data_IF_479622692397
#
_entry.id   IF_479622692397
#
_cell.length_a   1.000
_cell.length_b   1.000
_cell.length_c   1.000
_cell.angle_alpha   90.00
_cell.angle_beta   90.00
_cell.angle_gamma   90.00
#
_symmetry.space_group_name_H-M   'P 1'
#
loop_
_entity.id
_entity.type
_entity.pdbx_description
1 polymer ?
#
# COMPACT_ATOMS: atom_id res chain seq x y z
N UNK A 1 -16.82 -24.65 -6.25
CA UNK A 1 -17.48 -24.06 -7.03
C UNK A 1 -18.43 -23.04 -6.08
N UNK A 2 -19.22 -23.57 -5.25
CA UNK A 2 -20.44 -23.49 -4.42
C UNK A 2 -19.55 -22.54 -3.31
N UNK A 3 -18.71 -23.12 -2.54
CA UNK A 3 -17.78 -22.24 -1.30
C UNK A 3 -17.39 -21.49 -2.08
N UNK A 4 -16.22 -21.29 -2.81
CA UNK A 4 -15.46 -20.37 -3.45
C UNK A 4 -16.92 -18.64 -4.31
N UNK A 5 -17.65 -19.13 -4.45
CA UNK A 5 -18.63 -18.12 -4.66
C UNK A 5 -19.22 -17.58 -3.36
N UNK A 6 -19.29 -18.68 -2.14
CA UNK A 6 -19.71 -17.65 -1.00
C UNK A 6 -18.81 -16.63 -0.74
N UNK A 7 -16.93 -17.37 -0.76
CA UNK A 7 -16.43 -16.67 -0.40
C UNK A 7 -16.40 -14.97 -1.28
N UNK A 8 -16.44 -14.75 -2.20
CA UNK A 8 -16.48 -13.89 -3.32
C UNK A 8 -17.89 -12.84 -2.23
N UNK A 9 -18.71 -13.48 -2.17
CA UNK A 9 -20.03 -12.71 -2.06
C UNK A 9 -19.39 -12.02 -0.60
N UNK A 10 -18.71 -12.71 0.28
CA UNK A 10 -18.47 -12.01 1.61
C UNK A 10 -17.32 -10.84 1.40
N UNK A 11 -16.32 -11.23 0.53
CA UNK A 11 -15.04 -10.25 -0.25
C UNK A 11 -16.00 -9.57 -0.15
N UNK A 12 -16.91 -9.29 -1.35
CA UNK A 12 -17.74 -7.68 -2.04
C UNK A 12 -18.51 -7.59 -1.32
N UNK A 13 -19.15 -8.05 -0.11
CA UNK A 13 -19.63 -7.13 1.00
C UNK A 13 -18.62 -6.70 1.93
N UNK A 14 -17.67 -7.50 2.17
CA UNK A 14 -16.53 -6.36 3.12
C UNK A 14 -16.22 -4.97 2.41
N UNK A 15 -15.53 -5.27 0.86
CA UNK A 15 -15.01 -4.30 0.30
C UNK A 15 -16.29 -3.09 0.14
N UNK A 16 -17.98 -4.03 0.22
CA UNK A 16 -18.43 -2.30 0.07
C UNK A 16 -18.75 -1.88 0.98
N UNK A 17 -19.25 -2.76 2.14
CA UNK A 17 -19.33 -2.16 3.63
C UNK A 17 -18.85 -1.28 4.35
N UNK A 18 -17.16 -2.10 4.35
CA UNK A 18 -15.71 -2.10 5.11
C UNK A 18 -14.95 -0.89 4.61
N UNK A 19 -14.76 -1.50 3.26
CA UNK A 19 -13.83 -0.60 2.59
C UNK A 19 -13.87 0.77 1.65
N UNK A 20 -14.55 0.44 0.90
CA UNK A 20 -15.37 2.06 0.37
C UNK A 20 -16.51 2.71 1.66
N UNK A 21 -17.04 1.44 2.59
CA UNK A 21 -18.16 2.25 3.40
C UNK A 21 -19.22 3.14 2.42
N UNK A 22 -19.84 2.45 1.04
CA UNK A 22 -20.59 3.02 0.43
C UNK A 22 -21.78 3.51 1.31
N UNK A 23 -22.01 5.17 1.14
CA UNK A 23 -23.33 6.00 1.72
C UNK A 23 -24.37 5.35 1.21
N UNK A 24 -25.35 5.81 1.36
CA UNK A 24 -26.66 6.40 0.64
C UNK A 24 -26.87 7.42 0.01
N UNK A 25 -27.49 7.00 -1.46
CA UNK A 25 -27.10 7.91 -2.69
C UNK A 25 -25.18 8.50 -3.07
N UNK A 26 -24.42 7.98 -2.49
CA UNK A 26 -23.21 7.78 -2.82
C UNK A 26 -23.03 7.29 -4.25
N UNK A 27 -22.46 7.61 -5.29
CA UNK A 27 -21.68 7.03 -6.29
C UNK A 27 -20.50 6.15 -5.97
N UNK A 28 -20.56 4.74 -6.56
CA UNK A 28 -19.35 3.96 -6.59
C UNK A 28 -18.76 3.59 -7.71
N UNK A 29 -17.61 4.39 -7.77
CA UNK A 29 -16.18 4.00 -9.13
C UNK A 29 -15.33 2.79 -8.77
N UNK A 30 -15.29 1.83 -10.06
CA UNK A 30 -15.07 0.37 -9.62
C UNK A 30 -14.28 0.40 -10.97
N UNK A 31 -12.51 0.62 -9.99
CA UNK A 31 -11.55 0.13 -11.01
C UNK A 31 -11.16 -1.32 -11.09
N UNK A 32 -11.33 -1.98 -12.30
CA UNK A 32 -11.07 -3.47 -12.04
C UNK A 32 -10.43 -4.10 -13.79
N UNK A 33 -9.62 -5.00 -14.16
CA UNK A 33 -9.47 -5.84 -14.95
C UNK A 33 -11.15 -6.28 -15.63
N UNK A 34 -11.20 -6.04 -16.88
CA UNK A 34 -11.99 -6.78 -17.51
C UNK A 34 -12.71 -8.41 -17.67
N UNK A 35 -11.75 -8.90 -17.03
CA UNK A 35 -11.69 -10.29 -16.85
C UNK A 35 -12.41 -10.60 -15.95
N UNK A 36 -12.58 -9.87 -14.60
CA UNK A 36 -13.00 -9.85 -13.07
C UNK A 36 -14.80 -9.32 -13.24
N UNK A 37 -15.33 -9.57 -14.19
CA UNK A 37 -16.60 -8.93 -14.39
C UNK A 37 -17.57 -9.72 -13.55
N UNK A 38 -17.38 -10.96 -13.12
CA UNK A 38 -18.38 -11.49 -12.36
C UNK A 38 -18.20 -11.51 -10.92
N UNK A 39 -16.78 -10.67 -10.18
CA UNK A 39 -16.60 -10.54 -8.86
C UNK A 39 -17.15 -9.05 -9.10
N UNK A 40 -17.05 -7.98 -10.12
CA UNK A 40 -17.69 -6.40 -10.14
C UNK A 40 -19.49 -6.59 -10.01
N UNK A 41 -19.57 -7.58 -10.64
CA UNK A 41 -21.16 -7.76 -10.25
C UNK A 41 -21.59 -7.79 -9.06
N UNK A 42 -21.14 -8.76 -8.29
CA UNK A 42 -21.03 -8.88 -7.14
C UNK A 42 -20.64 -7.88 -6.04
N UNK A 43 -19.88 -7.01 -6.18
CA UNK A 43 -19.70 -5.87 -6.01
C UNK A 43 -20.57 -4.63 -6.32
N UNK A 44 -21.10 -4.59 -6.81
CA UNK A 44 -22.34 -4.03 -7.55
C UNK A 44 -23.59 -4.00 -7.10
N UNK A 45 -23.80 -5.64 -6.76
CA UNK A 45 -25.55 -5.59 -6.01
C UNK A 45 -25.18 -5.27 -4.40
N UNK A 46 -23.93 -5.56 -3.75
CA UNK A 46 -23.96 -5.04 -2.70
C UNK A 46 -24.20 -3.51 -2.69
N UNK A 47 -23.16 -3.11 -3.92
CA UNK A 47 -23.20 -1.08 -3.20
C UNK A 47 -24.66 -0.98 -3.63
N UNK A 48 -25.51 -1.40 -4.60
CA UNK A 48 -26.90 -1.22 -4.62
C UNK A 48 -27.18 -1.45 -3.58
N UNK A 49 -27.22 -2.61 -2.84
CA UNK A 49 -27.87 -2.96 -1.75
C UNK A 49 -27.95 -1.89 -0.31
N UNK A 50 -26.91 -1.19 -0.54
CA UNK A 50 -26.63 -0.51 0.86
C UNK A 50 -27.08 1.02 0.11
N UNK A 51 -27.67 1.16 -0.62
CA UNK A 51 -28.54 2.13 -1.17
C UNK A 51 -27.15 3.48 -2.32
N UNK A 52 -26.19 2.68 -2.98
CA UNK A 52 -25.09 3.24 -3.50
C UNK A 52 -26.54 4.04 -4.89
N UNK A 53 -25.89 5.31 -5.05
CA UNK A 53 -26.82 6.26 -6.35
C UNK A 53 -26.48 5.44 -7.42
N UNK A 54 -25.16 4.93 -7.98
CA UNK A 54 -24.91 4.40 -9.22
C UNK A 54 -23.57 3.39 -9.58
N UNK A 55 -22.87 2.63 -10.10
CA UNK A 55 -21.82 1.64 -10.48
C UNK A 55 -21.35 2.36 -11.44
N UNK A 56 -20.25 3.43 -11.39
CA UNK A 56 -19.12 3.86 -12.24
C UNK A 56 -18.19 2.65 -12.91
N UNK A 57 -18.09 2.16 -13.95
CA UNK A 57 -16.82 1.42 -14.27
C UNK A 57 -15.91 2.05 -15.04
N UNK A 58 -14.46 2.11 -14.43
CA UNK A 58 -13.35 1.75 -15.27
C UNK A 58 -12.61 0.84 -15.24
N UNK A 59 -12.95 -0.14 -16.71
CA UNK A 59 -12.00 -1.19 -17.37
C UNK A 59 -10.79 -0.76 -17.37
N UNK A 60 -10.06 -2.05 -17.21
CA UNK A 60 -8.40 -1.98 -16.88
C UNK A 60 -8.35 -3.35 -17.90
N UNK A 61 -7.85 -3.16 -18.94
CA UNK A 61 -7.28 -4.56 -20.34
C UNK A 61 -5.14 -4.31 -20.08
N UNK A 62 -5.02 -5.50 -19.72
CA UNK A 62 -3.65 -5.31 -19.65
C UNK A 62 -3.00 -5.38 -20.97
N UNK A 63 -3.43 -6.40 -21.70
CA UNK A 63 -2.98 -6.77 -23.09
C UNK A 63 -3.65 -5.58 -23.81
N UNK A 64 -4.65 -5.07 -23.84
CA UNK A 64 -4.85 -3.31 -24.44
C UNK A 64 -3.47 -2.64 -24.46
N UNK A 65 -3.36 -2.20 -23.06
CA UNK A 65 -2.67 -1.59 -22.49
C UNK A 65 -0.85 -2.15 -23.69
N UNK A 66 -0.51 -2.95 -23.48
CA UNK A 66 0.47 -3.61 -24.37
C UNK A 66 0.26 -3.62 -25.57
N UNK A 67 -0.76 -3.13 -26.22
CA UNK A 67 -0.94 -2.79 -28.05
C UNK A 67 -0.67 -1.83 -27.83
N UNK A 68 -1.36 -0.98 -26.65
CA UNK A 68 -1.63 0.93 -27.06
C UNK A 68 0.17 1.39 -27.01
N UNK A 69 1.13 0.83 -26.53
CA UNK A 69 2.16 1.04 -25.81
C UNK A 69 3.23 0.53 -26.90
N UNK A 70 3.28 -0.33 -27.54
CA UNK A 70 3.75 -1.25 -28.79
C UNK A 70 3.35 0.02 -29.84
N UNK A 71 2.02 0.33 -30.31
CA UNK A 71 1.48 0.64 -31.16
C UNK A 71 1.45 2.45 -31.56
N UNK A 72 1.12 3.29 -30.52
CA UNK A 72 1.44 4.38 -30.22
C UNK A 72 2.44 5.50 -30.19
N UNK A 73 2.30 6.49 -30.57
CA UNK A 73 3.53 7.08 -30.61
C UNK A 73 3.82 8.13 -28.89
N UNK A 74 5.14 8.43 -28.88
CA UNK A 74 4.80 8.86 -27.13
C UNK A 74 4.20 10.23 -27.47
N UNK A 75 4.18 11.29 -28.33
CA UNK A 75 3.21 12.42 -28.42
C UNK A 75 1.82 12.00 -28.55
N UNK A 76 0.97 11.34 -28.54
CA UNK A 76 0.11 10.46 -29.00
C UNK A 76 -0.09 10.19 -27.35
N UNK A 77 0.95 8.92 -26.51
CA UNK A 77 0.12 8.59 -25.42
C UNK A 77 0.62 10.21 -24.35
N UNK A 78 1.19 10.99 -24.86
CA UNK A 78 1.27 12.14 -23.68
C UNK A 78 0.12 13.00 -23.62
N UNK A 79 -0.93 13.16 -25.06
CA UNK A 79 -1.75 14.28 -25.27
C UNK A 79 -2.87 13.25 -24.39
N UNK A 80 -3.34 13.67 -23.15
CA UNK A 80 -3.73 13.50 -22.35
C UNK A 80 -5.32 14.32 -22.62
N UNK A 81 -6.62 13.49 -23.12
CA UNK A 81 -7.62 14.61 -23.22
C UNK A 81 -8.51 14.68 -22.53
N UNK A 82 -8.94 16.11 -22.38
CA UNK A 82 -9.46 16.72 -21.58
C UNK A 82 -11.07 15.90 -20.74
N UNK A 83 -11.59 15.27 -21.84
CA UNK A 83 -12.26 14.34 -21.26
C UNK A 83 -12.60 14.28 -20.16
N UNK A 84 -11.09 12.91 -20.50
CA UNK A 84 -10.99 12.12 -18.82
C UNK A 84 -10.82 12.66 -17.60
N UNK A 85 -10.17 14.47 -17.72
CA UNK A 85 -9.98 15.31 -16.53
C UNK A 85 -11.35 15.45 -16.19
N UNK A 86 -12.51 15.82 -16.73
CA UNK A 86 -13.73 16.02 -16.87
C UNK A 86 -14.67 15.17 -16.20
N UNK A 87 -14.17 14.22 -16.84
CA UNK A 87 -14.68 12.87 -15.89
C UNK A 87 -14.68 12.22 -14.33
N UNK A 88 -13.19 12.45 -13.82
CA UNK A 88 -12.89 12.42 -13.31
C UNK A 88 -13.55 13.36 -11.74
N UNK A 89 -13.65 14.51 -12.40
CA UNK A 89 -13.76 15.98 -11.42
C UNK A 89 -15.71 15.77 -11.66
N UNK A 90 -15.43 15.16 -12.44
CA UNK A 90 -17.47 14.97 -12.05
C UNK A 90 -17.86 13.74 -11.25
N UNK A 91 -17.00 13.20 -11.04
CA UNK A 91 -17.42 11.70 -9.96
C UNK A 91 -16.94 12.20 -8.34
N UNK A 92 -15.91 13.52 -8.65
CA UNK A 92 -15.77 13.92 -7.37
C UNK A 92 -16.50 15.02 -6.71
N UNK A 93 -17.25 16.15 -7.89
CA UNK A 93 -18.44 16.62 -8.03
C UNK A 93 -19.44 15.90 -7.53
N UNK A 94 -19.76 14.55 -7.54
CA UNK A 94 -20.81 13.91 -7.05
C UNK A 94 -20.55 13.13 -5.63
N UNK A 95 -19.20 13.41 -5.14
CA UNK A 95 -19.10 12.61 -3.95
C UNK A 95 -19.04 11.01 -3.76
N UNK A 96 -17.94 11.06 -5.48
CA UNK A 96 -18.46 9.12 -5.50
C UNK A 96 -17.28 8.60 -3.97
N UNK A 97 -17.25 7.48 -3.99
CA UNK A 97 -15.79 6.48 -3.36
C UNK A 97 -15.89 5.96 -5.00
N UNK A 98 -14.05 5.49 -4.67
CA UNK A 98 -13.65 4.54 -5.33
C UNK A 98 -12.78 3.02 -4.83
N UNK A 99 -13.52 2.31 -5.23
CA UNK A 99 -12.89 0.64 -5.28
C UNK A 99 -11.77 0.34 -6.62
N UNK A 100 -10.77 0.32 -6.07
CA UNK A 100 -9.44 -0.53 -6.92
C UNK A 100 -9.55 -2.06 -6.60
N UNK A 101 -9.60 -2.92 -7.65
CA UNK A 101 -9.94 -4.69 -7.32
C UNK A 101 -8.51 -4.78 -8.45
N UNK A 102 -7.28 -5.20 -7.84
CA UNK A 102 -5.99 -5.60 -8.22
C UNK A 102 -6.16 -7.49 -8.76
N UNK A 103 -5.99 -7.57 -10.02
CA UNK A 103 -5.71 -9.03 -10.09
C UNK A 103 -4.84 -9.64 -11.03
N UNK A 104 -4.18 -8.46 -11.42
CA UNK A 104 -3.38 -7.87 -12.99
C UNK A 104 -1.84 -8.59 -12.61
N UNK A 105 -0.84 -9.60 -13.55
CA UNK A 105 -0.06 -10.20 -13.26
C UNK A 105 0.78 -9.28 -13.13
N UNK A 106 1.41 -9.41 -12.12
CA UNK A 106 3.05 -8.71 -11.74
C UNK A 106 4.24 -9.01 -12.96
N UNK A 107 4.52 -7.40 -12.84
CA UNK A 107 5.01 -7.55 -14.40
C UNK A 107 4.90 -7.32 -15.56
N UNK A 108 3.50 -7.54 -15.85
CA UNK A 108 2.39 -7.76 -17.07
C UNK A 108 3.03 -6.57 -18.10
N UNK A 109 3.42 -5.65 -17.95
CA UNK A 109 4.00 -4.34 -19.01
C UNK A 109 5.65 -4.63 -19.25
N UNK A 110 6.31 -5.76 -18.65
CA UNK A 110 7.67 -5.48 -18.26
C UNK A 110 8.70 -5.62 -19.97
N UNK A 111 7.83 -6.04 -20.67
CA UNK A 111 8.28 -6.47 -22.42
C UNK A 111 8.12 -5.08 -22.99
N UNK A 112 7.29 -3.91 -22.65
CA UNK A 112 6.82 -2.84 -23.83
C UNK A 112 8.01 -2.22 -23.28
N UNK A 113 8.42 -0.62 -24.12
CA UNK A 113 8.72 0.31 -23.86
C UNK A 113 8.81 0.93 -22.43
N UNK A 114 9.20 0.63 -21.47
CA UNK A 114 8.91 1.46 -20.17
C UNK A 114 9.40 3.32 -20.26
N UNK A 115 9.90 3.74 -21.43
CA UNK A 115 10.17 4.98 -21.52
C UNK A 115 8.33 5.49 -22.33
N UNK A 116 7.81 5.03 -22.79
CA UNK A 116 6.78 5.52 -23.11
C UNK A 116 5.49 5.22 -21.96
N UNK A 117 6.01 4.15 -20.94
CA UNK A 117 4.90 3.60 -19.49
C UNK A 117 5.12 4.71 -18.97
N UNK A 118 6.59 5.67 -18.88
CA UNK A 118 6.84 6.45 -17.99
C UNK A 118 6.56 8.21 -18.44
N UNK A 119 6.26 8.15 -19.69
CA UNK A 119 5.95 9.24 -20.07
C UNK A 119 4.21 9.77 -20.12
N UNK A 120 3.94 8.06 -20.42
CA UNK A 120 2.18 8.52 -20.11
C UNK A 120 2.02 8.66 -18.55
N UNK A 121 2.55 8.00 -17.57
CA UNK A 121 2.38 8.51 -16.36
C UNK A 121 2.95 9.66 -15.83
N UNK A 122 3.50 10.28 -16.33
CA UNK A 122 3.80 11.73 -15.88
C UNK A 122 3.14 12.68 -16.29
N UNK A 123 2.74 12.72 -18.09
CA UNK A 123 1.54 13.05 -18.49
C UNK A 123 0.18 13.01 -17.67
N UNK A 124 -0.18 11.91 -17.37
CA UNK A 124 -1.86 11.37 -16.82
C UNK A 124 -1.35 12.23 -15.50
N UNK A 125 -0.41 11.94 -14.50
CA UNK A 125 -0.09 12.44 -13.31
C UNK A 125 0.02 14.04 -13.26
N UNK A 126 0.38 14.77 -13.90
CA UNK A 126 0.10 16.17 -14.21
C UNK A 126 -0.79 16.63 -14.75
N UNK A 127 -1.78 15.87 -15.48
CA UNK A 127 -2.95 16.41 -16.10
C UNK A 127 -4.04 16.37 -14.79
N UNK A 128 -3.80 15.38 -13.65
CA UNK A 128 -5.02 15.27 -12.38
C UNK A 128 -4.42 15.83 -11.12
N UNK A 129 -3.43 16.16 -11.29
CA UNK A 129 -2.31 16.72 -9.98
C UNK A 129 -3.62 17.47 -9.18
N UNK A 130 -4.54 17.92 -9.31
CA UNK A 130 -5.26 18.94 -8.25
C UNK A 130 -6.16 18.11 -8.09
N UNK A 131 -6.86 16.99 -8.73
CA UNK A 131 -7.63 16.00 -8.33
C UNK A 131 -7.56 14.87 -7.61
N UNK A 132 -5.94 14.63 -7.63
CA UNK A 132 -5.45 13.50 -6.74
C UNK A 132 -5.58 14.17 -5.06
N UNK A 133 -5.71 15.19 -4.97
CA UNK A 133 -6.52 15.70 -3.66
C UNK A 133 -7.40 14.96 -3.21
N UNK A 134 -7.88 14.92 -3.46
CA UNK A 134 -9.61 14.45 -3.48
C UNK A 134 -9.60 12.79 -2.36
N UNK A 135 -8.69 12.20 -3.18
CA UNK A 135 -8.34 10.49 -2.18
C UNK A 135 -7.13 11.09 -1.40
N UNK A 136 -6.11 11.70 -1.81
CA UNK A 136 -5.08 12.07 -0.48
C UNK A 136 -5.21 12.57 0.60
N UNK A 137 -6.59 13.20 0.58
CA UNK A 137 -6.95 14.02 1.91
C UNK A 137 -8.21 13.07 2.62
N UNK A 138 -8.62 12.28 1.61
CA UNK A 138 -9.52 11.19 2.30
C UNK A 138 -11.32 12.23 2.25
N UNK A 139 -11.04 12.96 1.23
CA UNK A 139 -12.01 14.12 0.75
C UNK A 139 -13.38 12.84 0.36
N UNK A 140 -13.05 11.29 -0.45
CA UNK A 140 -13.88 10.88 -0.71
C UNK A 140 -13.68 9.42 -0.18
N UNK A 141 -13.99 7.91 0.55
CA UNK A 141 -13.51 6.78 0.68
C UNK A 141 -12.86 6.34 -1.18
N UNK A 142 -11.67 5.72 -0.74
CA UNK A 142 -11.06 4.74 -1.39
C UNK A 142 -10.71 3.43 -0.35
N UNK A 143 -10.84 2.40 -1.48
CA UNK A 143 -10.24 1.14 -1.03
C UNK A 143 -9.58 0.24 -2.09
N UNK A 144 -8.66 -0.60 -1.59
CA UNK A 144 -8.03 -1.25 -2.63
C UNK A 144 -7.88 -2.63 -2.09
N UNK A 145 -8.48 -3.87 -2.87
CA UNK A 145 -8.50 -4.87 -2.91
C UNK A 145 -7.52 -6.13 -3.52
N UNK A 146 -7.39 -7.32 -3.64
CA UNK A 146 -7.05 -8.09 -4.64
C UNK A 146 -8.02 -9.28 -4.58
N UNK A 147 -8.11 -9.72 -5.87
CA UNK A 147 -8.65 -10.91 -6.16
C UNK A 147 -7.35 -12.20 -6.86
N UNK A 148 -7.66 -13.22 -7.16
CA UNK A 148 -6.74 -13.96 -8.04
C UNK A 148 -6.90 -14.25 -9.29
N UNK A 149 -6.16 -13.80 -10.19
CA UNK A 149 -6.15 -14.30 -11.85
C UNK A 149 -4.88 -15.48 -11.76
N UNK A 150 -5.27 -16.26 -13.24
CA UNK A 150 -4.31 -17.36 -13.32
C UNK A 150 -2.73 -16.89 -13.45
N UNK A 151 -2.84 -16.09 -14.17
CA UNK A 151 -1.02 -14.94 -14.55
C UNK A 151 -0.80 -15.17 -13.29
N UNK A 152 -1.68 -14.21 -11.91
CA UNK A 152 -0.81 -13.80 -10.91
C UNK A 152 -0.64 -15.07 -10.17
N UNK A 153 -1.26 -15.97 -10.05
CA UNK A 153 -0.95 -17.35 -9.50
C UNK A 153 0.17 -17.74 -9.81
N UNK A 154 0.02 -18.05 -11.62
CA UNK A 154 1.14 -18.55 -12.00
C UNK A 154 2.80 -18.13 -11.57
N UNK A 155 2.62 -16.66 -11.93
CA UNK A 155 3.82 -15.94 -10.90
C UNK A 155 4.87 -15.94 -9.70
N UNK A 156 2.95 -16.14 -8.39
CA UNK A 156 3.56 -16.57 -7.64
C UNK A 156 4.02 -17.91 -7.06
N UNK A 157 3.32 -18.49 -7.90
CA UNK A 157 3.00 -20.53 -7.71
C UNK A 157 3.89 -21.04 -9.30
N UNK A 158 4.50 -20.56 -9.54
CA UNK A 158 5.26 -21.10 -10.99
C UNK A 158 5.58 -22.44 -11.31
N UNK A 159 6.01 -23.03 -9.94
CA UNK A 159 6.02 -24.78 -10.62
C UNK A 159 4.63 -25.99 -9.93
N UNK A 160 3.55 -25.11 -9.57
CA UNK A 160 2.22 -25.48 -9.69
C UNK A 160 1.73 -25.55 -11.12
N UNK A 161 0.48 -26.70 -10.83
CA UNK A 161 -0.44 -26.34 -12.32
C UNK A 161 -0.98 -24.66 -12.36
N UNK A 162 -2.11 -24.78 -13.46
CA UNK A 162 -2.68 -23.36 -13.20
C UNK A 162 -4.02 -23.68 -12.36
N UNK A 163 -4.00 -24.98 -12.09
CA UNK A 163 -5.58 -24.54 -11.42
C UNK A 163 -5.29 -24.88 -9.91
N UNK A 164 -3.63 -25.80 -9.39
CA UNK A 164 -3.40 -25.80 -8.15
C UNK A 164 -2.93 -24.12 -7.84
N UNK A 165 -2.27 -24.02 -8.68
CA UNK A 165 -1.91 -22.23 -7.97
C UNK A 165 -2.91 -21.08 -8.04
N UNK A 166 -3.95 -21.37 -8.59
CA UNK A 166 -4.82 -20.37 -8.84
C UNK A 166 -5.63 -20.83 -7.28
N UNK A 167 -6.03 -21.85 -7.03
CA UNK A 167 -6.90 -22.61 -5.66
C UNK A 167 -5.74 -21.71 -4.75
N UNK A 168 -4.60 -22.04 -4.86
CA UNK A 168 -3.43 -21.58 -3.44
C UNK A 168 -3.36 -19.68 -3.42
N UNK A 169 -3.63 -19.24 -4.64
CA UNK A 169 -3.60 -18.03 -4.31
C UNK A 169 -4.82 -17.34 -3.93
N UNK A 170 -5.84 -18.04 -4.33
CA UNK A 170 -7.20 -17.53 -4.22
C UNK A 170 -7.82 -18.15 -2.33
N UNK A 171 -7.09 -18.79 -2.29
CA UNK A 171 -6.91 -19.19 -0.75
C UNK A 171 -6.43 -18.20 0.46
N UNK A 172 -5.37 -18.26 0.06
CA UNK A 172 -4.52 -17.16 0.41
C UNK A 172 -5.01 -15.61 0.37
N UNK A 173 -5.26 -14.88 -0.12
CA UNK A 173 -6.26 -13.89 -0.31
C UNK A 173 -7.26 -13.86 0.69
N UNK A 174 -8.18 -14.95 -0.07
CA UNK A 174 -8.73 -15.14 1.01
C UNK A 174 -8.79 -14.97 2.82
N UNK A 175 -7.71 -15.84 3.12
CA UNK A 175 -7.11 -15.91 4.69
C UNK A 175 -6.63 -14.48 4.98
N UNK A 176 -5.84 -13.62 4.09
CA UNK A 176 -5.24 -12.56 4.35
C UNK A 176 -6.37 -11.60 4.61
N UNK A 177 -7.11 -11.53 3.54
CA UNK A 177 -8.59 -10.71 3.62
C UNK A 177 -9.46 -11.16 4.78
N UNK A 178 -9.43 -12.02 5.63
CA UNK A 178 -9.86 -12.26 6.87
C UNK A 178 -11.21 -12.96 6.45
N UNK A 179 -11.64 -13.50 5.24
CA UNK A 179 -12.58 -13.99 4.86
C UNK A 179 -12.62 -15.30 4.58
N UNK A 180 -13.86 -15.56 5.84
CA UNK A 180 -14.14 -17.56 6.29
C UNK A 180 -14.89 -18.13 5.82
N UNK A 181 -15.02 -19.34 6.00
CA UNK A 181 -16.63 -20.03 5.34
C UNK A 181 -17.13 -19.60 6.68
N UNK A 182 -17.21 -19.86 7.83
CA UNK A 182 -17.55 -20.00 8.98
C UNK A 182 -17.87 -18.97 9.84
N UNK A 183 -17.01 -17.54 9.58
CA UNK A 183 -17.19 -16.21 10.38
C UNK A 183 -18.07 -15.01 9.30
N UNK A 184 -18.12 -14.09 10.03
CA UNK A 184 -18.87 -12.84 8.97
C UNK A 184 -17.35 -12.41 9.19
N UNK A 185 -16.78 -11.11 8.13
CA UNK A 185 -15.86 -10.86 7.38
C UNK A 185 -15.86 -9.30 7.79
N UNK A 186 -17.31 -8.92 7.97
CA UNK A 186 -17.57 -7.59 9.08
C UNK A 186 -16.89 -7.13 9.78
N UNK A 187 -16.89 -8.45 11.31
CA UNK A 187 -17.15 -8.75 12.44
C UNK A 187 -15.70 -8.97 12.78
N UNK A 188 -15.06 -9.76 11.82
CA UNK A 188 -13.48 -9.90 11.61
C UNK A 188 -12.84 -8.72 11.63
N UNK A 189 -12.91 -7.84 10.50
CA UNK A 189 -12.08 -7.11 10.11
C UNK A 189 -12.79 -6.00 11.37
N UNK A 190 -13.88 -5.45 11.96
CA UNK A 190 -13.88 -4.65 13.08
C UNK A 190 -13.06 -4.79 14.55
N UNK A 191 -12.52 -6.27 14.48
CA UNK A 191 -12.17 -6.97 15.57
C UNK A 191 -10.97 -6.20 14.96
N UNK A 192 -9.95 -6.54 13.49
CA UNK A 192 -8.30 -6.56 13.86
C UNK A 192 -8.33 -4.97 13.26
N UNK A 193 -9.14 -3.94 12.73
CA UNK A 193 -9.24 -2.89 12.83
C UNK A 193 -9.06 -2.31 14.43
N UNK A 194 -9.84 -2.30 15.38
CA UNK A 194 -9.94 -1.80 16.00
C UNK A 194 -8.41 -1.84 16.56
N UNK A 195 -7.95 -3.55 16.85
CA UNK A 195 -6.70 -3.74 17.29
C UNK A 195 -5.93 -2.97 16.56
N UNK A 196 -5.32 -2.43 15.61
CA UNK A 196 -4.23 -1.49 14.18
C UNK A 196 -4.79 -0.10 15.47
N UNK A 197 -6.17 0.18 15.46
CA UNK A 197 -6.54 1.68 16.07
C UNK A 197 -5.75 1.71 17.21
N UNK A 198 -5.73 0.52 17.90
CA UNK A 198 -5.54 0.64 19.21
C UNK A 198 -4.10 0.98 19.33
N UNK A 199 -3.20 0.18 18.65
CA UNK A 199 -1.75 -0.21 18.78
C UNK A 199 -1.07 1.18 17.64
N UNK A 200 -1.87 2.43 16.99
CA UNK A 200 -1.63 3.49 16.46
C UNK A 200 -1.68 4.60 17.29
N UNK A 201 -2.95 4.51 18.25
CA UNK A 201 -3.16 5.28 19.33
C UNK A 201 -2.37 5.16 20.55
N UNK A 202 -1.75 4.33 21.01
CA UNK A 202 -1.00 4.21 21.95
C UNK A 202 0.66 4.21 21.37
N UNK A 203 0.98 4.17 20.56
CA UNK A 203 2.28 4.70 19.75
C UNK A 203 2.20 6.15 19.58
N UNK A 204 1.33 6.84 18.96
CA UNK A 204 0.99 8.24 19.27
C UNK A 204 1.47 9.00 20.48
N UNK A 205 0.59 8.29 21.51
CA UNK A 205 0.60 8.78 22.94
C UNK A 205 1.65 8.70 23.63
N UNK A 206 2.49 7.35 23.55
CA UNK A 206 4.06 7.52 24.17
C UNK A 206 5.26 8.47 23.03
N UNK A 207 4.71 8.97 21.93
CA UNK A 207 5.41 10.13 21.44
C UNK A 207 6.73 9.78 21.41
N UNK A 208 7.24 9.26 21.15
CA UNK A 208 8.54 8.50 21.16
C UNK A 208 9.13 9.34 20.09
N UNK A 209 10.72 9.49 20.41
CA UNK A 209 11.58 10.91 19.75
C UNK A 209 11.88 9.67 18.38
N UNK A 210 12.64 8.82 18.49
CA UNK A 210 12.66 7.55 17.56
C UNK A 210 12.84 6.53 18.00
N UNK A 211 12.84 5.32 16.80
CA UNK A 211 12.67 3.91 17.40
C UNK A 211 14.39 3.52 17.20
N UNK A 212 14.64 2.39 17.89
CA UNK A 212 16.25 1.52 17.44
C UNK A 212 15.21 -0.03 16.98
N UNK A 213 15.64 -0.15 15.96
CA UNK A 213 15.46 -1.66 15.48
C UNK A 213 16.44 -2.93 15.57
N UNK A 214 16.11 -3.80 15.79
CA UNK A 214 17.97 -4.62 16.03
C UNK A 214 17.07 -6.17 15.64
N UNK A 215 17.33 -7.16 14.73
CA UNK A 215 17.83 -8.27 13.88
C UNK A 215 18.48 -9.43 13.96
N UNK A 216 18.21 -10.43 13.94
CA UNK A 216 19.42 -11.37 13.40
C UNK A 216 20.00 -11.17 12.74
N UNK A 217 19.54 -10.58 11.51
CA UNK A 217 19.96 -10.33 9.66
C UNK A 217 21.18 -9.09 10.00
N UNK A 218 21.21 -8.57 11.21
CA UNK A 218 22.26 -7.60 11.41
C UNK A 218 21.81 -6.08 11.44
N UNK A 219 20.99 -6.28 11.23
CA UNK A 219 19.94 -4.55 11.46
C UNK A 219 20.17 -4.11 12.46
N UNK A 220 20.62 -2.97 12.60
CA UNK A 220 20.97 -1.98 13.74
C UNK A 220 20.55 -0.29 13.15
N UNK A 221 19.58 -0.21 13.42
CA UNK A 221 19.18 1.21 12.90
C UNK A 221 17.87 1.80 13.94
N UNK A 222 18.47 3.04 14.21
CA UNK A 222 17.71 3.94 15.10
C UNK A 222 17.35 4.96 13.46
N UNK A 223 15.94 5.24 14.00
CA UNK A 223 15.12 6.41 13.00
C UNK A 223 14.22 7.20 13.62
N UNK A 224 14.42 8.75 13.93
CA UNK A 224 14.07 9.52 14.75
C UNK A 224 12.47 9.78 13.60
N UNK A 225 11.59 10.15 14.73
CA UNK A 225 10.28 10.55 14.13
C UNK A 225 10.23 12.00 13.87
N UNK A 226 9.32 12.61 13.39
CA UNK A 226 9.11 14.16 13.33
C UNK A 226 8.21 14.61 14.32
N UNK A 227 8.97 15.65 14.38
CA UNK A 227 7.78 16.28 15.78
C UNK A 227 6.32 16.39 15.23
N UNK A 228 5.70 15.97 16.53
CA UNK A 228 4.19 15.76 15.84
C UNK A 228 3.92 15.18 15.33
N UNK A 229 4.48 13.88 15.30
CA UNK A 229 4.14 12.61 14.60
C UNK A 229 2.79 11.68 14.82
N UNK A 230 2.00 11.49 13.97
CA UNK A 230 1.14 10.22 14.31
C UNK A 230 1.12 9.13 13.72
N UNK A 231 0.29 8.05 14.45
CA UNK A 231 0.71 6.71 13.62
C UNK A 231 -1.02 6.98 13.50
N UNK A 232 -0.71 6.29 12.35
CA UNK A 232 -1.75 5.69 11.94
C UNK A 232 -2.23 4.28 11.73
N UNK A 233 -3.10 3.79 11.59
CA UNK A 233 -3.53 2.57 11.63
C UNK A 233 -4.61 1.53 11.36
N UNK A 234 -4.87 0.47 10.65
CA UNK A 234 -6.43 0.21 10.52
C UNK A 234 -6.92 1.09 9.46
N UNK A 235 -8.40 1.26 9.49
CA UNK A 235 -9.17 2.45 8.80
C UNK A 235 -8.86 3.69 9.29
N UNK A 236 -9.39 4.67 8.02
CA UNK A 236 -9.32 6.11 7.98
C UNK A 236 -11.32 6.75 8.29
N UNK A 237 -10.93 7.96 8.09
CA UNK A 237 -11.83 9.00 8.01
C UNK A 237 -11.86 10.41 7.19
N UNK A 238 -12.89 9.99 6.38
CA UNK A 238 -13.46 11.45 5.37
C UNK A 238 -13.68 12.54 6.66
N UNK A 239 -13.15 13.82 6.11
CA UNK A 239 -13.96 15.32 6.71
C UNK A 239 -14.73 15.01 7.36
N UNK A 240 -16.25 14.28 6.37
CA UNK A 240 -17.62 14.45 7.19
C UNK A 240 -17.47 13.08 7.98
N UNK A 241 -16.78 12.51 8.49
CA UNK A 241 -16.79 11.41 9.55
C UNK A 241 -17.19 9.93 9.53
N UNK A 242 -17.01 10.06 7.45
CA UNK A 242 -17.40 8.88 7.37
C UNK A 242 -15.99 7.56 7.60
N UNK A 243 -16.05 6.57 8.02
CA UNK A 243 -14.73 5.10 8.52
C UNK A 243 -14.71 4.86 7.28
N UNK A 244 -13.70 4.50 6.61
CA UNK A 244 -13.69 3.01 5.76
C UNK A 244 -11.95 2.56 5.77
N UNK A 245 -11.98 1.57 5.25
CA UNK A 245 -10.60 0.82 5.17
C UNK A 245 -9.99 0.94 3.65
N UNK A 246 -9.16 1.60 3.77
CA UNK A 246 -8.39 1.99 2.49
C UNK A 246 -8.08 0.85 1.98
N UNK A 247 -7.16 -0.09 2.38
CA UNK A 247 -6.39 -1.50 2.13
C UNK A 247 -7.15 -2.90 2.55
N UNK A 248 -7.25 -3.69 1.95
CA UNK A 248 -7.49 -4.85 2.57
C UNK A 248 -7.26 -5.95 1.88
N UNK A 249 -6.01 -6.30 2.54
CA UNK A 249 -5.41 -6.23 3.58
C UNK A 249 -4.76 -5.32 3.76
N UNK A 250 -4.67 -4.87 5.27
CA UNK A 250 -3.61 -4.11 6.14
C UNK A 250 -3.41 -5.15 7.56
N UNK A 251 -2.13 -4.91 7.79
CA UNK A 251 -1.64 -5.33 9.11
C UNK A 251 -0.93 -4.42 9.70
N UNK A 252 -0.60 -2.91 9.49
CA UNK A 252 0.50 -2.29 9.88
C UNK A 252 -0.39 -1.07 10.75
N UNK A 253 0.87 -0.56 11.53
CA UNK A 253 0.75 1.28 12.09
C UNK A 253 1.63 1.58 11.77
N UNK A 254 1.79 2.69 10.95
CA UNK A 254 2.82 4.17 10.23
C UNK A 254 2.81 5.49 11.21
N UNK A 255 4.11 5.62 10.48
CA UNK A 255 4.21 7.12 10.31
C UNK A 255 5.44 7.78 9.92
N UNK A 256 5.46 9.05 10.05
CA UNK A 256 6.85 9.48 9.24
C UNK A 256 8.02 9.95 10.23
N UNK A 257 9.25 9.17 9.56
CA UNK A 257 10.42 9.34 9.82
C UNK A 257 10.84 10.90 9.66
N UNK A 258 12.00 11.18 10.55
CA UNK A 258 12.52 12.71 9.81
C UNK A 258 13.30 12.40 9.17
N UNK A 259 13.58 13.16 7.82
CA UNK A 259 14.11 13.16 6.80
C UNK A 259 15.70 12.66 7.10
N UNK A 260 16.60 13.77 8.40
CA UNK A 260 17.74 13.72 8.79
C UNK A 260 18.06 12.73 10.01
N UNK A 261 16.77 12.37 10.50
CA UNK A 261 17.25 11.32 11.50
C UNK A 261 17.50 9.56 11.67
N UNK A 262 17.55 9.47 10.70
CA UNK A 262 18.23 8.12 10.03
C UNK A 262 19.40 7.67 10.25
N UNK A 263 19.98 6.69 11.15
CA UNK A 263 21.29 6.06 11.23
C UNK A 263 21.62 4.93 11.38
N UNK A 264 22.67 4.19 10.61
CA UNK A 264 22.57 2.72 10.97
C UNK A 264 22.76 1.89 9.84
N UNK A 265 22.47 0.61 10.36
CA UNK A 265 21.89 -0.93 9.01
C UNK A 265 20.83 -1.17 8.65
N UNK A 266 20.31 -1.83 7.31
CA UNK A 266 19.37 -2.50 7.75
C UNK A 266 19.13 -3.18 6.55
N UNK A 267 18.85 -4.33 6.66
CA UNK A 267 18.88 -5.51 6.04
C UNK A 267 17.50 -5.80 5.34
N UNK A 268 17.45 -6.37 3.95
CA UNK A 268 15.81 -6.91 3.83
C UNK A 268 15.67 -8.15 4.13
N UNK A 269 14.55 -8.37 5.12
CA UNK A 269 14.23 -9.73 5.11
C UNK A 269 13.61 -10.33 3.95
N UNK A 270 12.63 -9.74 2.70
CA UNK A 270 12.31 -9.79 1.85
C UNK A 270 12.84 -9.67 0.66
N UNK A 271 12.53 -10.12 -0.44
CA UNK A 271 12.27 -9.62 -1.29
C UNK A 271 11.69 -8.50 -2.12
N UNK A 272 12.30 -7.84 -2.96
CA UNK A 272 11.53 -6.47 -3.15
C UNK A 272 11.91 -6.89 -5.14
N UNK A 273 10.01 -6.73 -5.40
CA UNK A 273 9.64 -6.16 -6.68
C UNK A 273 9.56 -5.19 -7.33
N UNK A 274 10.46 -4.52 -8.01
CA UNK A 274 10.71 -3.19 -8.60
C UNK A 274 10.84 -3.38 -9.79
N UNK A 275 10.01 -2.71 -10.75
CA UNK A 275 10.47 -2.18 -12.51
C UNK A 275 10.35 -3.88 -12.89
N UNK A 276 9.31 -4.85 -12.43
CA UNK A 276 9.34 -5.97 -13.23
C UNK A 276 10.41 -6.74 -12.65
N UNK A 277 11.50 -6.67 -12.27
CA UNK A 277 12.74 -7.28 -11.70
C UNK A 277 12.85 -7.21 -10.09
N UNK A 278 13.19 -8.69 -9.75
CA UNK A 278 13.39 -9.10 -8.30
C UNK A 278 14.54 -8.38 -7.87
N UNK A 279 14.73 -8.01 -6.76
CA UNK A 279 16.01 -7.38 -5.77
C UNK A 279 15.89 -8.05 -4.18
N UNK A 280 17.10 -9.10 -4.72
CA UNK A 280 16.88 -9.76 -3.16
C UNK A 280 18.36 -9.32 -2.52
N UNK A 281 18.07 -9.90 -1.27
CA UNK A 281 19.28 -10.09 -0.21
C UNK A 281 19.55 -9.07 -0.28
N UNK A 282 19.24 -7.51 -0.24
CA UNK A 282 19.98 -6.33 -0.26
C UNK A 282 19.68 -5.52 1.12
N UNK A 283 20.70 -4.67 1.43
CA UNK A 283 20.80 -3.43 2.23
C UNK A 283 21.07 -2.31 2.02
N UNK A 284 21.11 -1.23 3.43
CA UNK A 284 21.11 -0.01 2.81
C UNK A 284 22.12 0.41 4.41
N UNK A 285 23.03 1.23 3.92
CA UNK A 285 23.49 2.12 5.36
C UNK A 285 23.14 3.36 5.42
N UNK A 286 22.48 4.37 6.29
CA UNK A 286 22.11 5.76 6.42
C UNK A 286 23.29 6.54 7.70
N UNK A 287 23.46 7.32 7.04
CA UNK A 287 24.22 8.55 7.74
C UNK A 287 23.27 9.80 7.69
N UNK A 288 22.55 10.24 8.67
CA UNK A 288 21.83 11.51 8.75
C UNK A 288 21.24 11.45 7.66
N UNK A 289 19.95 9.88 7.84
CA UNK A 289 19.07 9.94 7.01
C UNK A 289 19.13 9.78 5.29
N UNK A 290 20.33 9.79 5.02
CA UNK A 290 20.79 9.40 3.48
C UNK A 290 21.39 8.34 3.34
N UNK A 291 20.75 7.62 2.54
CA UNK A 291 21.49 6.07 2.27
C UNK A 291 23.07 6.65 1.16
N UNK A 292 24.23 6.37 1.97
CA UNK A 292 25.38 6.25 1.89
C UNK A 292 26.09 4.90 1.17
N UNK A 293 25.58 4.12 1.94
CA UNK A 293 26.37 2.70 1.14
C UNK A 293 25.22 1.82 1.18
N UNK A 294 24.85 0.92 0.03
CA UNK A 294 23.96 -0.22 0.07
C UNK A 294 24.34 -1.35 -0.91
N UNK A 295 23.69 -2.79 -0.59
CA UNK A 295 24.21 -3.83 -1.76
C UNK A 295 23.11 -4.57 -2.04
N UNK A 296 23.22 -5.74 -3.02
CA UNK A 296 22.08 -6.84 -3.11
C UNK A 296 23.12 -7.50 -3.63
N UNK A 297 21.86 -8.79 -3.35
CA UNK A 297 22.61 -10.55 -3.72
C UNK A 297 22.87 -10.27 -5.17
N UNK A 298 21.39 -9.97 -5.34
CA UNK A 298 20.71 -9.93 -7.18
C UNK A 298 20.07 -8.46 -7.34
N UNK A 299 20.13 -7.66 -8.78
CA UNK A 299 19.63 -6.75 -9.64
C UNK A 299 20.26 -5.80 -8.31
N UNK A 300 21.67 -5.78 -7.86
CA UNK A 300 22.27 -4.31 -7.77
C UNK A 300 21.95 -3.12 -8.66
N UNK A 301 22.13 -3.19 -9.54
CA UNK A 301 22.29 -1.97 -10.36
C UNK A 301 20.28 -1.55 -10.60
N UNK A 302 19.53 -2.66 -10.92
CA UNK A 302 18.23 -1.94 -10.09
C UNK A 302 17.96 -1.02 -8.93
N UNK A 303 18.52 -1.70 -7.93
CA UNK A 303 18.39 -1.12 -6.43
C UNK A 303 19.12 0.59 -6.79
N UNK A 304 20.23 0.70 -7.73
CA UNK A 304 21.08 1.87 -7.31
C UNK A 304 20.14 2.42 -8.66
N UNK A 305 19.51 2.31 -9.47
CA UNK A 305 17.87 2.70 -10.03
C UNK A 305 17.19 3.30 -9.52
N UNK A 306 16.47 2.74 -8.56
CA UNK A 306 15.76 3.04 -7.55
C UNK A 306 15.93 4.41 -6.82
N UNK A 307 17.61 4.15 -6.28
CA UNK A 307 18.28 5.01 -5.46
C UNK A 307 18.72 6.10 -6.13
N UNK A 308 18.24 5.77 -7.27
CA UNK A 308 18.71 7.55 -8.33
C UNK A 308 17.56 8.52 -8.62
N UNK A 309 16.04 7.71 -8.45
CA UNK A 309 15.24 8.21 -9.20
C UNK A 309 15.25 9.91 -9.22
N UNK A 310 14.87 10.19 -7.99
CA UNK A 310 15.10 11.46 -7.27
C UNK A 310 16.06 11.84 -6.22
N UNK A 311 16.52 12.94 -5.67
CA UNK A 311 17.32 13.29 -4.66
C UNK A 311 16.55 12.35 -3.55
N UNK A 312 15.09 12.63 -3.08
CA UNK A 312 14.24 12.27 -1.97
C UNK A 312 14.58 10.49 -1.83
N UNK A 313 14.68 9.62 -3.43
CA UNK A 313 14.79 8.44 -3.20
C UNK A 313 15.80 8.08 -1.92
N UNK A 314 16.53 8.66 -1.64
CA UNK A 314 17.55 7.88 -0.77
C UNK A 314 17.27 8.48 0.32
N UNK A 315 16.27 9.00 1.09
CA UNK A 315 15.83 9.27 2.25
C UNK A 315 14.30 8.15 2.66
N UNK A 316 13.97 7.69 4.03
CA UNK A 316 12.89 7.10 4.47
C UNK A 316 12.02 8.83 3.95
N UNK A 317 10.90 8.15 3.85
CA UNK A 317 9.54 9.14 3.86
C UNK A 317 8.38 8.01 4.88
N UNK A 318 8.38 6.71 5.04
CA UNK A 318 7.59 5.67 5.73
C UNK A 318 8.46 4.82 6.81
N UNK A 319 8.09 4.80 7.92
CA UNK A 319 8.13 3.65 9.51
C UNK A 319 6.72 3.01 9.23
N UNK A 320 6.90 1.38 8.90
CA UNK A 320 5.75 0.97 9.49
C UNK A 320 5.92 -0.48 10.73
N UNK A 321 4.93 -0.30 11.56
CA UNK A 321 5.21 -1.88 12.46
C UNK A 321 4.29 -2.25 12.10
N UNK A 322 4.28 -3.88 11.52
CA UNK A 322 3.77 -5.20 11.16
C UNK A 322 4.10 -6.11 12.05
N UNK A 323 3.30 -6.90 12.96
CA UNK A 323 3.51 -7.72 13.49
C UNK A 323 4.11 -9.26 12.84
N UNK A 324 5.03 -9.87 13.15
CA UNK A 324 5.56 -10.51 12.48
C UNK A 324 4.33 -12.25 12.37
N UNK A 325 3.84 -11.97 13.64
CA UNK A 325 2.42 -12.93 13.78
C UNK A 325 0.75 -12.28 13.07
N UNK A 326 0.79 -12.66 11.63
CA UNK A 326 0.32 -11.85 11.16
C UNK A 326 -0.52 -12.86 9.85
N UNK A 327 -1.74 -12.87 9.54
CA UNK A 327 -1.90 -14.04 8.54
C UNK A 327 -1.00 -14.00 6.87
N UNK A 328 -0.85 -12.66 6.46
CA UNK A 328 0.56 -12.79 5.07
C UNK A 328 1.86 -12.67 5.53
N UNK A 329 2.64 -12.77 7.22
CA UNK A 329 3.61 -13.48 7.51
C UNK A 329 3.89 -14.79 7.29
N UNK A 330 2.56 -15.09 8.16
CA UNK A 330 2.28 -16.75 8.77
C UNK A 330 2.33 -17.54 6.96
N UNK A 331 1.74 -17.21 6.01
CA UNK A 331 1.95 -17.35 4.84
C UNK A 331 2.54 -18.03 3.77
N UNK A 332 3.89 -17.33 4.19
CA UNK A 332 5.58 -17.79 3.68
C UNK A 332 5.51 -16.83 2.26
N UNK A 333 4.27 -16.62 1.75
CA UNK A 333 4.27 -16.18 0.78
C UNK A 333 4.90 -14.77 0.16
N UNK A 334 5.25 -14.39 -0.91
CA UNK A 334 5.39 -13.62 -2.21
C UNK A 334 4.70 -13.39 -3.15
N UNK A 335 3.64 -12.06 -2.88
CA UNK A 335 2.54 -11.88 -3.50
C UNK A 335 3.23 -11.29 -4.96
N UNK A 336 4.12 -10.75 -5.12
CA UNK A 336 4.26 -9.76 -5.69
C UNK A 336 3.62 -8.40 -6.20
N UNK A 337 2.86 -8.39 -4.92
CA UNK A 337 2.04 -7.36 -5.18
C UNK A 337 1.89 -6.54 -3.90
N UNK A 338 2.68 -5.14 -3.79
CA UNK A 338 2.43 -4.04 -2.79
C UNK A 338 1.49 -4.09 -1.38
N UNK A 339 0.00 -4.03 -2.16
CA UNK A 339 -0.96 -4.56 -1.13
C UNK A 339 -0.73 -5.73 0.31
N UNK A 340 -0.21 -6.49 -0.50
CA UNK A 340 0.36 -7.66 -0.01
C UNK A 340 1.28 -7.60 0.67
N UNK A 341 3.12 -7.45 0.18
CA UNK A 341 3.49 -7.87 0.46
C UNK A 341 4.18 -6.95 1.81
N UNK A 342 4.12 -5.46 1.17
CA UNK A 342 4.42 -4.48 2.53
C UNK A 342 3.76 -4.91 3.55
N UNK A 343 2.61 -5.71 3.83
CA UNK A 343 1.81 -6.16 5.00
C UNK A 343 2.59 -7.56 5.67
N UNK A 344 3.49 -8.35 4.90
CA UNK A 344 3.90 -9.04 5.49
C UNK A 344 5.10 -8.73 6.52
N UNK A 345 5.69 -7.90 6.62
CA UNK A 345 6.88 -7.57 7.42
C UNK A 345 6.49 -6.22 7.94
N UNK A 346 7.16 -5.82 9.55
CA UNK A 346 8.13 -4.38 9.45
C UNK A 346 8.36 -3.75 7.97
N UNK A 347 8.19 -2.72 7.52
CA UNK A 347 8.47 -2.11 6.26
C UNK A 347 8.87 -0.72 6.53
N UNK A 348 9.83 -0.31 5.46
CA UNK A 348 10.55 1.37 5.32
C UNK A 348 10.29 1.65 3.95
N UNK A 349 9.67 3.24 3.98
CA UNK A 349 9.53 3.09 2.68
C UNK A 349 10.32 4.02 2.13
N UNK A 350 11.12 4.51 0.97
CA UNK A 350 12.46 5.17 0.37
C UNK A 350 11.24 6.09 -0.86
N UNK A 351 11.29 7.29 0.16
CA UNK A 351 10.73 8.37 -0.99
C UNK A 351 9.55 9.29 -0.24
N UNK A 352 8.93 9.37 -0.95
CA UNK A 352 7.62 10.55 -0.32
C UNK A 352 6.72 10.38 0.96
N UNK A 353 6.58 11.17 1.97
CA UNK A 353 5.94 10.62 3.17
C UNK A 353 4.68 10.89 3.05
N UNK A 354 3.59 10.61 4.00
CA UNK A 354 2.37 10.80 3.94
C UNK A 354 1.63 11.89 5.03
N UNK A 355 1.66 13.21 4.51
CA UNK A 355 1.26 14.16 5.05
C UNK A 355 0.84 13.68 6.75
N UNK A 356 -0.57 13.52 6.72
CA UNK A 356 -1.42 12.65 7.89
C UNK A 356 -0.61 12.36 8.91
N UNK A 357 0.67 11.60 8.63
CA UNK A 357 1.31 11.61 9.88
C UNK A 357 1.75 12.21 10.78
N UNK A 358 1.56 13.28 10.28
CA UNK A 358 1.98 14.86 11.41
C UNK A 358 0.71 15.44 11.93
N UNK A 359 0.66 16.04 13.00
CA UNK A 359 -0.80 16.27 13.45
C UNK A 359 -1.03 17.73 12.09
N UNK A 360 -2.47 18.27 11.98
CA UNK A 360 -2.48 18.70 10.72
C UNK A 360 -2.01 18.64 9.74
N UNK A 361 -0.94 17.94 9.29
CA UNK A 361 -0.28 17.87 8.01
C UNK A 361 -0.94 17.68 6.70
N UNK A 362 -2.06 17.09 6.75
CA UNK A 362 -3.14 17.17 5.60
C UNK A 362 -3.15 19.04 4.83
N UNK A 363 -3.19 20.05 5.85
CA UNK A 363 -3.17 21.47 5.97
C UNK A 363 -2.35 21.49 5.52
N UNK A 364 -0.92 21.41 6.00
CA UNK A 364 -0.01 22.16 5.75
C UNK A 364 0.93 22.03 4.20
N UNK A 365 1.40 23.40 4.22
CA UNK A 365 2.23 23.70 2.62
C UNK A 365 3.68 22.55 2.60
N UNK A 366 4.06 22.39 1.20
CA UNK A 366 5.01 21.68 1.31
C UNK A 366 6.61 21.65 2.33
N UNK A 367 6.59 23.19 2.11
CA UNK A 367 7.64 24.18 2.86
C UNK A 367 7.41 24.27 4.14
N UNK A 368 5.83 23.52 4.88
CA UNK A 368 6.12 23.80 6.26
C UNK A 368 6.07 21.92 6.72
N UNK A 369 5.76 21.06 6.08
CA UNK A 369 5.96 19.88 6.06
C UNK A 369 7.54 19.69 5.88
N UNK A 370 8.43 20.53 5.02
CA UNK A 370 9.78 20.09 5.14
C UNK A 370 10.43 20.54 6.04
N UNK A 371 9.91 21.86 6.77
CA UNK A 371 10.35 22.56 7.66
C UNK A 371 9.96 21.37 9.52
N UNK A 372 8.94 20.38 9.37
CA UNK A 372 8.45 20.00 10.11
C UNK A 372 9.79 18.70 9.74
N UNK A 373 10.51 18.43 9.07
CA UNK A 373 11.35 17.13 9.00
C UNK A 373 11.01 16.38 7.79
N UNK A 374 10.18 16.68 7.14
CA UNK A 374 9.63 15.42 5.95
C UNK A 374 10.41 15.39 5.34
N UNK A 375 10.77 14.42 4.03
CA UNK A 375 11.28 14.10 3.07
C UNK A 375 9.77 14.38 2.05
N UNK A 376 10.94 14.49 0.78
CA UNK A 376 10.32 15.21 -0.64
C UNK A 376 10.91 14.12 -1.84
N UNK A 377 10.02 13.69 -2.45
CA UNK A 377 10.20 12.69 -3.53
C UNK A 377 8.89 12.51 -4.79
N UNK A 378 8.69 11.83 -5.78
CA UNK A 378 7.78 11.59 -6.43
C UNK A 378 8.12 10.05 -6.55
N UNK A 379 8.55 9.52 -5.68
CA UNK A 379 7.99 8.07 -5.68
C UNK A 379 8.28 7.77 -3.69
N UNK A 380 7.72 6.78 -3.90
CA UNK A 380 7.34 5.87 -2.87
C UNK A 380 7.70 4.43 -2.35
N UNK A 381 8.52 3.40 -2.15
CA UNK A 381 8.64 2.50 -2.35
C UNK A 381 9.14 1.76 -1.43
N UNK A 382 8.58 0.61 -0.87
CA UNK A 382 8.45 -0.06 0.39
C UNK A 382 9.14 -1.61 0.34
N UNK A 383 9.79 -1.50 1.28
CA UNK A 383 10.69 -2.77 1.56
C UNK A 383 10.70 -3.03 3.00
N UNK A 384 10.79 -4.63 2.83
CA UNK A 384 10.89 -5.67 4.13
C UNK A 384 11.79 -5.66 4.86
N UNK A 385 12.15 -5.20 6.19
CA UNK A 385 12.91 -5.88 6.95
C UNK A 385 12.43 -6.22 8.37
N UNK A 386 11.10 -6.54 8.76
CA UNK A 386 10.66 -7.16 9.39
C UNK A 386 11.33 -8.61 9.96
N UNK A 387 11.47 -9.35 11.35
CA UNK A 387 11.84 -10.63 10.99
C UNK A 387 11.12 -11.06 12.25
N UNK A 388 11.15 -12.30 12.39
CA UNK A 388 10.53 -13.03 14.22
C UNK A 388 11.70 -13.00 15.16
N UNK A 389 12.71 -12.45 14.82
CA UNK A 389 13.10 -12.00 16.53
C UNK A 389 13.88 -10.23 16.19
N UNK A 390 13.45 -9.98 15.45
CA UNK A 390 13.19 -8.47 15.45
C UNK A 390 13.20 -8.19 16.94
N UNK A 391 13.48 -7.05 17.07
CA UNK A 391 13.06 -6.29 18.41
C UNK A 391 13.26 -4.28 18.36
N UNK A 392 12.31 -3.92 18.57
CA UNK A 392 11.92 -2.06 18.85
C UNK A 392 12.08 -1.68 19.80
N UNK A 393 12.76 -1.16 20.21
CA UNK A 393 12.97 0.06 21.30
C UNK A 393 12.33 1.45 20.79
N UNK A 394 10.93 1.92 21.45
CA UNK A 394 10.88 3.30 21.53
C UNK A 394 11.46 4.43 22.78
N UNK A 395 12.07 5.64 22.12
CA UNK A 395 13.02 6.21 23.31
C UNK A 395 12.29 7.10 22.77
N UNK A 396 11.74 7.92 24.00
CA UNK A 396 11.31 8.97 24.35
C UNK A 396 11.83 9.91 24.46
N UNK A 397 11.59 11.77 24.62
CA UNK A 397 12.50 13.26 24.51
C UNK A 397 13.65 13.04 25.58
N UNK A 398 12.68 12.10 27.16
CA UNK A 398 13.81 11.88 28.14
C UNK A 398 14.79 10.93 28.36
N UNK A 399 14.86 10.66 26.97
CA UNK A 399 15.67 9.36 27.17
C UNK A 399 15.17 7.92 27.48
N UNK A 400 13.96 8.11 28.27
CA UNK A 400 13.18 6.50 28.61
C UNK A 400 13.06 5.55 27.24
N UNK A 401 13.53 4.18 27.78
CA UNK A 401 13.43 3.20 26.72
C UNK A 401 12.05 2.39 26.84
N UNK A 402 11.11 2.40 25.73
CA UNK A 402 10.25 1.46 26.53
C UNK A 402 10.39 0.67 25.28
N UNK A 403 10.00 -0.71 25.39
CA UNK A 403 10.12 -1.60 24.41
C UNK A 403 8.68 -1.65 23.50
N UNK A 404 8.91 -2.12 22.29
CA UNK A 404 7.55 -1.89 21.49
C UNK A 404 7.58 -3.37 21.13
N UNK A 405 8.56 -3.91 20.15
CA UNK A 405 8.56 -5.21 19.94
C UNK A 405 9.69 -5.80 20.38
N UNK A 406 9.22 -7.41 20.63
CA UNK A 406 10.21 -8.25 20.92
C UNK A 406 9.63 -9.48 20.60
N UNK A 407 10.31 -9.99 19.40
CA UNK A 407 10.41 -11.35 18.89
C UNK A 407 9.04 -11.11 17.89
N UNK A 408 9.45 -10.10 17.15
CA UNK A 408 8.84 -9.90 15.82
C UNK A 408 7.44 -9.11 16.02
N UNK A 409 6.85 -9.12 17.58
CA UNK A 409 5.36 -9.04 17.94
C UNK A 409 5.47 -7.63 19.38
N UNK A 410 4.46 -7.43 18.94
CA UNK A 410 3.86 -6.00 19.38
C UNK A 410 4.00 -6.37 21.40
N UNK A 411 4.53 -5.48 21.60
CA UNK A 411 4.95 -6.03 23.76
C UNK A 411 4.15 -4.72 24.44
N UNK A 412 3.31 -3.54 23.60
CA UNK A 412 2.64 -2.52 24.60
C UNK A 412 1.31 -2.70 24.48
#
# INVERSE_FOLDING_TARGET
>A
MSASKAMYQKLAKLAVVRGVNVQPNQPLVITASVRDYEFVRMVAKEAYAVGAREVIMSWTDTELAKLTYTYQSEETLTDIPDWKYDMVKREHDLGACYLRIHSDMPGALKDVDQSKVRAYQMAYSKKMKDLRKYTMNNEGQWCVIGIPSVEWAKVVFPHLSEEEAFEKLEDAIFMTSRVTEDSDPLENWRIHDGDLVEHARKLTELNFKQLHFTSELGTDLTVELVDNHVWIGGGDKTPKGVYFDPNIPTEECFTMPKKTGVNGIVYASKPLSYSGKVIDGFWFRFENGKVVDFGAKQEEETLKSLLNFDEGSRYLGEVALVPYDSPISNSNILFFNTLFDENAACHLALGMPYPENVKDGAHMSEEELKAAGANESSQHEDFMFGTKEMNIDGIQQDGTVVPVFRNGNFVI
#
